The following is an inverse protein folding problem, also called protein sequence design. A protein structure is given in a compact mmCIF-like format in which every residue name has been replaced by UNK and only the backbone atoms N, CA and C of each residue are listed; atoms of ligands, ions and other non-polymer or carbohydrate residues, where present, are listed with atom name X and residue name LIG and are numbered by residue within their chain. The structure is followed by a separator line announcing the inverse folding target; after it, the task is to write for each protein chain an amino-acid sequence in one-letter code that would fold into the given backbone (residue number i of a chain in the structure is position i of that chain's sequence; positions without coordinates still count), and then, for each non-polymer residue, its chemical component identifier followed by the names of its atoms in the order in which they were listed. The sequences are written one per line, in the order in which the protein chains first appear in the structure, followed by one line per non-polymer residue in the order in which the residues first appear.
data_IF_194108427182
#
_entry.id   IF_194108427182
#
_cell.length_a   1.000
_cell.length_b   1.000
_cell.length_c   1.000
_cell.angle_alpha   90.00
_cell.angle_beta   90.00
_cell.angle_gamma   90.00
#
_symmetry.space_group_name_H-M   'P 1'
#
loop_
_entity.id
_entity.type
_entity.pdbx_description
1 polymer ?
#
# COMPACT_ATOMS: atom_id res chain seq x y z
N UNK A 1 8.42 18.91 1.24
CA UNK A 1 8.20 18.64 1.02
C UNK A 1 8.32 17.80 0.31
N UNK A 2 8.35 17.82 0.41
CA UNK A 2 8.37 17.05 -0.24
C UNK A 2 9.00 16.64 -0.98
N UNK A 3 9.24 16.53 -0.89
CA UNK A 3 10.03 16.64 -1.53
C UNK A 3 11.07 15.84 -1.36
N UNK A 4 11.54 15.93 -0.56
CA UNK A 4 12.65 15.37 -0.19
C UNK A 4 11.75 13.54 -0.51
N UNK A 5 10.89 13.56 0.06
CA UNK A 5 10.85 12.24 -0.41
C UNK A 5 10.64 12.23 -1.73
N UNK A 6 10.54 12.76 -2.67
CA UNK A 6 10.48 11.87 -4.01
C UNK A 6 12.11 12.30 -4.00
N UNK A 7 12.81 12.29 -3.39
CA UNK A 7 14.36 11.69 -4.03
C UNK A 7 14.04 10.33 -3.55
N UNK A 8 13.27 9.90 -2.61
CA UNK A 8 13.59 8.79 -2.88
C UNK A 8 13.16 7.63 -3.55
N UNK A 9 12.11 8.28 -4.33
CA UNK A 9 11.31 7.86 -5.18
C UNK A 9 12.30 6.97 -6.17
N UNK A 10 13.48 8.20 -6.61
CA UNK A 10 14.11 7.74 -7.68
C UNK A 10 14.64 6.18 -7.60
N UNK A 11 14.81 6.13 -6.53
CA UNK A 11 15.30 4.52 -5.95
C UNK A 11 14.87 3.60 -7.16
N UNK A 12 13.13 3.87 -7.21
CA UNK A 12 12.44 2.46 -7.73
C UNK A 12 12.86 3.24 -9.01
N UNK A 13 13.14 3.39 -9.86
CA UNK A 13 13.14 3.96 -11.17
C UNK A 13 14.07 2.41 -11.49
N UNK A 14 14.50 1.52 -10.85
CA UNK A 14 15.49 0.69 -11.50
C UNK A 14 14.44 -0.08 -11.54
N UNK A 15 13.16 -0.13 -12.10
CA UNK A 15 12.53 -1.54 -11.98
C UNK A 15 13.05 -2.38 -12.67
N UNK A 16 12.98 -3.75 -11.92
CA UNK A 16 13.67 -4.68 -12.38
C UNK A 16 12.70 -5.75 -12.29
N UNK A 17 12.92 -7.33 -12.64
CA UNK A 17 11.67 -8.52 -12.30
C UNK A 17 11.51 -8.18 -11.37
N UNK A 18 12.51 -8.33 -10.08
CA UNK A 18 11.74 -8.09 -8.61
C UNK A 18 10.65 -7.31 -8.43
N UNK A 19 10.91 -5.78 -9.01
CA UNK A 19 9.97 -5.23 -8.85
C UNK A 19 8.67 -5.32 -9.63
N UNK A 20 8.89 -6.40 -10.49
CA UNK A 20 7.49 -6.35 -11.50
C UNK A 20 7.01 -7.93 -9.89
N UNK A 21 7.63 -8.68 -9.28
CA UNK A 21 7.06 -9.44 -8.46
C UNK A 21 6.65 -8.99 -7.33
N UNK A 22 6.86 -7.80 -6.67
CA UNK A 22 6.31 -7.20 -5.87
C UNK A 22 5.31 -6.33 -6.24
N UNK A 23 5.15 -6.38 -7.46
CA UNK A 23 3.67 -5.32 -7.26
C UNK A 23 2.75 -6.38 -7.80
N UNK A 24 3.13 -7.57 -8.06
CA UNK A 24 1.57 -8.87 -8.22
C UNK A 24 1.79 -9.32 -6.68
N UNK A 25 2.90 -8.87 -6.01
CA UNK A 25 2.38 -9.68 -4.54
C UNK A 25 1.67 -8.48 -3.50
N UNK A 26 1.88 -7.29 -4.27
CA UNK A 26 0.85 -5.79 -3.40
C UNK A 26 -0.60 -6.58 -4.02
N UNK A 27 -0.08 -6.78 -5.52
CA UNK A 27 -1.73 -6.44 -5.78
C UNK A 27 -2.75 -7.97 -5.21
N UNK A 28 -2.20 -8.98 -4.94
CA UNK A 28 -2.80 -10.01 -4.42
C UNK A 28 -3.41 -9.85 -3.33
N UNK A 29 -1.86 -9.15 -1.86
CA UNK A 29 -2.12 -8.39 -0.73
C UNK A 29 -3.62 -7.61 -0.69
N UNK A 30 -3.75 -7.14 -1.83
CA UNK A 30 -4.41 -5.93 -1.78
C UNK A 30 -5.96 -6.79 -1.97
N UNK A 31 -6.27 -7.28 -2.75
CA UNK A 31 -7.15 -8.17 -2.62
C UNK A 31 -7.39 -8.86 -1.31
N UNK A 32 -6.86 -9.44 -0.20
CA UNK A 32 -6.83 -9.49 0.76
C UNK A 32 -7.22 -8.84 2.30
N UNK A 33 -7.30 -7.58 1.62
CA UNK A 33 -8.07 -6.51 2.93
C UNK A 33 -9.40 -6.68 2.72
N UNK A 34 -10.07 -6.63 3.95
CA UNK A 34 -11.46 -6.06 4.15
C UNK A 34 -11.46 -4.52 2.83
N UNK A 35 -12.73 -5.17 2.75
CA UNK A 35 -12.94 -3.48 1.42
C UNK A 35 -12.58 -2.50 1.72
N UNK A 36 -13.12 -2.07 3.38
CA UNK A 36 -12.84 -0.53 3.91
C UNK A 36 -11.46 -0.34 4.02
N UNK A 37 -10.77 -1.08 4.04
CA UNK A 37 -9.48 -0.44 4.43
C UNK A 37 -8.84 -0.79 3.28
N UNK A 38 -9.32 -1.22 1.74
CA UNK A 38 -8.33 -1.21 0.87
C UNK A 38 -8.99 -0.34 -0.64
N UNK A 39 -10.01 0.45 0.00
CA UNK A 39 -10.87 1.56 -0.17
C UNK A 39 -10.15 2.77 0.10
N UNK A 40 -10.02 2.57 0.96
CA UNK A 40 -9.00 3.92 1.78
C UNK A 40 -7.63 4.50 1.20
N UNK A 41 -7.00 2.99 1.48
CA UNK A 41 -5.93 2.53 0.81
C UNK A 41 -5.47 3.29 -0.79
N UNK A 42 -6.33 2.58 -1.09
CA UNK A 42 -6.34 3.12 -2.64
C UNK A 42 -6.75 4.42 -3.27
N UNK A 43 -7.49 5.00 -2.23
CA UNK A 43 -7.71 6.59 -2.78
C UNK A 43 -7.19 7.20 -2.20
N UNK A 44 -6.04 6.83 -1.71
CA UNK A 44 -4.80 7.67 -0.83
C UNK A 44 -3.67 7.71 -1.95
N UNK A 45 -4.06 6.40 -1.95
CA UNK A 45 -2.23 6.02 -3.01
C UNK A 45 -2.45 5.83 -4.56
N UNK A 46 -3.15 5.87 -4.89
CA UNK A 46 -3.69 6.44 -6.06
C UNK A 46 -4.16 7.16 -6.74
N UNK A 47 -5.45 8.03 -6.08
CA UNK A 47 -6.13 9.03 -6.32
C UNK A 47 -5.35 10.19 -6.02
N UNK A 48 -3.94 10.10 -4.92
CA UNK A 48 -3.76 11.05 -4.07
C UNK A 48 -4.35 11.89 -3.60
N UNK A 49 -5.84 11.48 -2.78
CA UNK A 49 -6.32 12.59 -1.97
C UNK A 49 -5.74 12.39 -0.63
N UNK A 50 -5.98 13.67 -0.26
CA UNK A 50 -5.62 14.30 1.09
C UNK A 50 -6.99 13.26 2.23
N UNK A 51 -6.63 13.19 3.43
CA UNK A 51 -7.46 12.46 3.87
C UNK A 51 -8.61 13.00 4.55
N UNK A 52 -8.81 14.55 4.23
CA UNK A 52 -10.44 14.93 4.29
C UNK A 52 -10.80 14.85 3.29
N UNK A 53 -10.38 14.89 2.42
CA UNK A 53 -11.32 14.43 1.29
C UNK A 53 -11.49 12.77 0.64
N UNK A 54 -10.48 11.95 1.17
CA UNK A 54 -11.43 10.25 1.44
C UNK A 54 -12.69 10.33 2.25
N UNK A 55 -12.54 11.36 3.66
CA UNK A 55 -13.74 11.82 4.11
C UNK A 55 -14.43 12.22 3.89
N UNK A 56 -14.91 13.01 2.90
CA UNK A 56 -16.24 13.25 2.51
C UNK A 56 -16.34 12.41 1.26
N UNK A 57 -15.27 11.86 0.39
CA UNK A 57 -15.98 11.02 -0.53
C UNK A 57 -17.14 9.96 -0.31
N UNK A 58 -16.07 9.71 0.74
CA UNK A 58 -16.36 7.97 1.91
C UNK A 58 -17.99 8.57 2.42
N UNK A 59 -17.88 10.06 3.12
CA UNK A 59 -18.80 10.05 3.93
C UNK A 59 -19.26 9.64 5.49
N UNK A 60 -17.68 9.60 5.62
CA UNK A 60 -16.98 9.30 6.88
C UNK A 60 -16.46 10.12 7.37
N UNK A 61 -15.84 9.61 8.75
CA UNK A 61 -15.04 10.98 9.66
C UNK A 61 -13.65 10.80 9.28
N UNK A 62 -12.92 11.68 9.54
CA UNK A 62 -11.10 11.58 8.62
C UNK A 62 -10.68 10.92 9.74
N UNK A 63 -11.16 10.45 11.37
CA UNK A 63 -10.68 9.69 12.33
C UNK A 63 -10.75 8.32 11.56
N UNK A 64 -12.13 7.97 11.31
CA UNK A 64 -12.15 6.69 10.58
C UNK A 64 -11.63 6.63 9.07
N UNK A 65 -11.34 7.46 8.42
CA UNK A 65 -10.28 7.36 7.20
C UNK A 65 -8.76 6.90 8.32
N UNK A 66 -8.52 7.44 9.03
CA UNK A 66 -6.80 7.44 9.60
C UNK A 66 -7.13 6.23 10.12
N UNK A 67 -7.54 5.68 10.94
CA UNK A 67 -7.89 4.43 11.38
C UNK A 67 -7.59 3.14 10.15
N UNK A 68 -8.67 3.08 9.79
CA UNK A 68 -8.91 2.23 7.92
C UNK A 68 -7.20 2.14 7.62
N UNK A 69 -6.85 3.60 6.79
CA UNK A 69 -5.48 3.56 6.07
C UNK A 69 -4.55 2.92 7.37
N UNK A 70 -4.42 2.68 9.07
CA UNK A 70 -3.33 2.41 9.59
C UNK A 70 -3.51 1.19 9.29
N UNK A 71 -4.65 0.76 9.81
CA UNK A 71 -5.06 -1.05 9.95
C UNK A 71 -4.54 -1.72 8.46
N UNK A 72 -4.99 -0.88 7.26
CA UNK A 72 -4.82 -1.09 6.39
C UNK A 72 -3.30 -1.33 5.81
N UNK A 73 -2.86 -0.23 6.37
CA UNK A 73 -1.24 -0.65 6.24
C UNK A 73 -0.29 -1.67 6.91
N UNK A 74 -0.72 -1.79 8.06
CA UNK A 74 -0.47 -2.98 8.79
C UNK A 74 -0.83 -4.37 8.06
N UNK A 75 -1.94 -4.56 7.81
CA UNK A 75 -2.25 -6.06 7.48
C UNK A 75 -1.29 -5.77 6.21
N UNK A 76 -1.44 -5.33 5.51
CA UNK A 76 -1.09 -5.39 3.70
C UNK A 76 0.80 -5.67 4.53
N UNK A 77 1.61 -5.22 5.20
CA UNK A 77 2.53 -5.21 5.50
C UNK A 77 3.01 -6.63 5.97
N UNK A 78 2.42 -7.42 6.88
CA UNK A 78 1.75 -8.39 7.42
C UNK A 78 1.71 -9.72 6.07
N UNK A 79 0.81 -8.98 5.63
CA UNK A 79 1.36 -10.12 4.05
C UNK A 79 1.80 -10.17 3.18
N UNK A 80 2.51 -9.21 2.84
CA UNK A 80 3.57 -8.86 1.93
C UNK A 80 4.63 -9.81 2.94
N UNK A 81 4.79 -9.82 4.29
CA UNK A 81 5.86 -10.67 4.83
C UNK A 81 5.95 -11.77 4.68
N UNK A 82 4.65 -12.04 4.52
CA UNK A 82 4.20 -14.16 4.64
C UNK A 82 3.99 -14.06 2.86
N UNK A 83 4.29 -13.61 2.22
CA UNK A 83 4.68 -14.42 1.04
C UNK A 83 5.18 -15.10 0.45
N UNK A 84 4.70 -15.92 0.14
CA UNK A 84 6.37 -17.06 0.20
C UNK A 84 6.56 -16.75 -1.37
N UNK A 85 6.41 -16.32 -1.87
CA UNK A 85 7.60 -15.96 -3.18
C UNK A 85 8.30 -15.18 -2.70
N UNK A 86 8.04 -14.44 -1.65
CA UNK A 86 8.92 -13.10 -1.27
C UNK A 86 9.48 -13.93 -0.42
N UNK A 87 9.70 -15.05 -0.17
CA UNK A 87 9.85 -15.65 1.29
C UNK A 87 10.82 -16.85 0.43
N UNK A 88 10.79 -17.43 -0.26
CA UNK A 88 11.01 -17.85 -1.79
C UNK A 88 12.42 -17.27 -2.00
N UNK A 89 12.17 -16.17 -2.38
CA UNK A 89 13.26 -15.49 -2.91
C UNK A 89 14.49 -15.82 -1.63
N UNK A 90 14.07 -15.14 -0.47
CA UNK A 90 15.29 -15.40 0.48
C UNK A 90 15.39 -16.32 0.92
N UNK A 91 14.78 -17.36 1.12
CA UNK A 91 14.89 -18.07 1.35
C UNK A 91 16.27 -18.64 0.86
N UNK A 92 15.72 -19.27 -0.17
CA UNK A 92 16.84 -19.70 -0.72
C UNK A 92 18.00 -19.42 -0.64
N UNK A 93 17.94 -19.34 0.51
CA UNK A 93 18.74 -19.23 0.81
C UNK A 93 19.27 -19.83 1.30
#
# INVERSE_FOLDING_TARGET
LHSIDEEDFEVPTRATQNDRLEVRDLEFALRQLPDEQREVLLLVALEDLAYAEVADALGIPVGTVMSRLARGRERLRLLMEDRPSGANLRVVR
#
